data_IF_124983900506
#
_entry.id   IF_124983900506
#
_cell.length_a   1.000
_cell.length_b   1.000
_cell.length_c   1.000
_cell.angle_alpha   90.00
_cell.angle_beta   90.00
_cell.angle_gamma   90.00
#
_symmetry.space_group_name_H-M   'P 1'
#
loop_
_entity.id
_entity.type
_entity.pdbx_description
1 polymer ?
#
# COMPACT_ATOMS: atom_id res chain seq x y z
N UNK A 1 -13.59 -24.24 15.28
CA UNK A 1 -12.33 -25.28 14.75
C UNK A 1 -11.30 -24.25 14.22
N UNK A 2 -10.72 -24.23 15.22
CA UNK A 2 -9.22 -23.02 15.01
C UNK A 2 -8.56 -24.35 13.94
N UNK A 3 -8.15 -24.46 13.63
CA UNK A 3 -6.48 -24.94 12.32
C UNK A 3 -5.50 -24.39 12.37
N UNK A 4 -4.65 -24.36 13.50
CA UNK A 4 -3.24 -23.43 13.39
C UNK A 4 -2.41 -24.00 12.41
N UNK A 5 -2.31 -23.40 11.19
CA UNK A 5 -1.49 -23.55 10.24
C UNK A 5 -0.26 -23.18 10.79
N UNK A 6 1.29 -24.21 11.19
CA UNK A 6 1.65 -23.47 11.18
C UNK A 6 3.09 -23.71 10.40
N UNK A 7 2.57 -23.53 8.72
CA UNK A 7 2.89 -23.14 7.67
C UNK A 7 2.13 -21.83 7.26
N UNK A 8 2.74 -20.42 8.00
CA UNK A 8 2.53 -19.25 7.13
C UNK A 8 2.72 -19.48 5.70
N UNK A 9 1.89 -18.91 4.98
CA UNK A 9 2.00 -18.88 4.08
C UNK A 9 3.12 -18.35 3.40
N UNK A 10 4.27 -18.85 2.99
CA UNK A 10 5.50 -18.18 2.44
C UNK A 10 5.21 -17.54 1.31
N UNK A 11 4.38 -16.03 1.24
CA UNK A 11 4.38 -15.34 0.62
C UNK A 11 6.31 -14.71 0.71
N UNK A 12 6.42 -15.23 -0.85
CA UNK A 12 8.39 -14.61 -1.26
C UNK A 12 7.68 -13.13 -2.26
N UNK A 13 7.47 -12.50 -1.50
CA UNK A 13 7.45 -11.02 -2.39
C UNK A 13 9.18 -10.79 -2.76
N UNK A 14 8.52 -11.20 -4.21
CA UNK A 14 9.72 -10.64 -5.22
C UNK A 14 11.05 -9.14 -4.62
N UNK A 15 11.67 -9.70 -4.00
CA UNK A 15 12.49 -8.87 -2.96
C UNK A 15 13.12 -7.82 -3.94
N UNK A 16 12.81 -7.02 -4.59
CA UNK A 16 13.32 -5.79 -5.24
C UNK A 16 12.62 -5.67 -6.30
N UNK A 17 11.17 -5.88 -6.21
CA UNK A 17 10.25 -4.86 -7.37
C UNK A 17 9.85 -3.97 -6.62
N UNK A 18 9.88 -2.96 -6.97
CA UNK A 18 9.19 -1.23 -6.70
C UNK A 18 7.94 -1.45 -5.70
N UNK A 19 7.19 -1.15 -5.10
CA UNK A 19 6.07 -1.42 -4.57
C UNK A 19 5.23 -1.00 -5.56
N UNK A 20 4.28 -0.83 -6.30
CA UNK A 20 3.02 -0.18 -6.69
C UNK A 20 2.14 0.89 -6.07
N UNK A 21 2.88 2.08 -5.82
CA UNK A 21 2.32 3.31 -5.54
C UNK A 21 0.83 3.32 -5.34
N UNK A 22 0.21 3.17 -6.72
CA UNK A 22 -1.20 2.89 -6.75
C UNK A 22 -2.11 1.85 -5.72
N UNK A 23 -1.87 1.10 -5.60
CA UNK A 23 -2.83 -0.12 -5.30
C UNK A 23 -2.30 -0.86 -3.87
N UNK A 24 -0.91 -0.70 -3.43
CA UNK A 24 -0.38 -1.41 -2.41
C UNK A 24 -0.28 -0.53 -1.55
N UNK A 25 -0.74 -1.72 -0.25
CA UNK A 25 -0.76 -0.76 1.35
C UNK A 25 0.85 -0.02 1.57
N UNK A 26 1.96 -0.78 1.04
CA UNK A 26 3.21 -0.25 1.32
C UNK A 26 2.98 1.47 0.41
N UNK A 27 3.05 1.42 -0.84
CA UNK A 27 2.30 2.40 -1.58
C UNK A 27 1.93 3.22 -1.22
N UNK A 28 0.62 3.26 -0.62
CA UNK A 28 -0.55 4.02 0.35
C UNK A 28 -0.03 4.46 1.43
N UNK A 29 0.85 3.88 1.85
CA UNK A 29 1.61 4.51 3.44
C UNK A 29 2.46 5.12 3.42
N UNK A 30 2.97 5.27 1.76
CA UNK A 30 4.38 6.22 2.01
C UNK A 30 3.68 7.59 0.88
N UNK A 31 2.76 7.50 0.28
CA UNK A 31 2.15 8.71 -0.22
C UNK A 31 1.23 9.26 0.64
N UNK A 32 0.77 8.87 1.88
CA UNK A 32 0.24 9.66 2.91
C UNK A 32 1.10 10.41 3.70
N UNK A 33 2.40 9.70 3.74
CA UNK A 33 3.17 11.34 4.27
C UNK A 33 3.27 12.46 2.93
N UNK A 34 2.90 12.42 2.39
CA UNK A 34 2.99 13.58 0.62
C UNK A 34 1.37 14.45 0.85
N UNK A 35 1.90 15.48 0.45
CA UNK A 35 0.33 16.45 -0.03
C UNK A 35 0.08 15.35 -1.51
N UNK A 36 -1.29 15.68 -1.69
CA UNK A 36 -2.04 14.99 -2.98
C UNK A 36 -1.65 15.23 -3.65
N UNK A 37 -0.94 16.66 -4.10
CA UNK A 37 -0.45 16.70 -5.46
C UNK A 37 0.94 16.07 -5.38
N UNK A 38 1.87 16.31 -4.28
CA UNK A 38 2.97 15.42 -4.34
C UNK A 38 2.55 13.86 -5.02
N UNK A 39 1.64 13.81 -3.73
CA UNK A 39 1.38 11.63 -4.35
C UNK A 39 0.63 11.43 -5.64
N UNK A 40 0.43 12.44 -6.31
CA UNK A 40 -0.71 11.92 -7.60
C UNK A 40 0.71 12.06 -8.60
N UNK A 41 1.69 13.32 -8.48
CA UNK A 41 2.68 13.19 -9.07
C UNK A 41 3.49 12.19 -9.33
N UNK A 42 4.08 11.68 -8.17
CA UNK A 42 4.89 10.25 -7.60
C UNK A 42 4.01 9.08 -8.41
N UNK A 43 2.49 8.71 -8.26
CA UNK A 43 1.83 8.00 -8.72
C UNK A 43 2.12 8.02 -10.45
N UNK A 44 1.62 9.27 -11.26
CA UNK A 44 1.67 9.64 -12.84
C UNK A 44 3.27 9.16 -12.99
N UNK A 45 4.25 9.47 -12.33
CA UNK A 45 5.48 9.28 -12.99
C UNK A 45 5.93 7.62 -12.86
N UNK A 46 5.63 6.82 -11.55
CA UNK A 46 5.19 5.22 -11.59
C UNK A 46 4.92 4.85 -12.50
N UNK A 47 3.64 5.38 -13.29
CA UNK A 47 2.65 4.59 -13.95
C UNK A 47 2.06 3.72 -13.29
N UNK A 48 0.40 3.47 -13.94
CA UNK A 48 -0.79 2.40 -13.28
C UNK A 48 -0.40 1.52 -14.73
N UNK A 49 -0.09 -0.02 -14.03
CA UNK A 49 -0.42 -1.11 -14.85
C UNK A 49 -1.60 -0.97 -15.64
N UNK A 50 -1.99 -2.27 -16.15
CA UNK A 50 -3.81 -2.09 -16.51
C UNK A 50 -4.19 -2.65 -15.70
N UNK A 51 -5.46 -2.05 -16.10
CA UNK A 51 -6.66 -2.62 -14.83
C UNK A 51 -7.05 -3.99 -14.60
N UNK A 52 -6.58 -4.59 -15.48
CA UNK A 52 -6.72 -6.34 -14.94
C UNK A 52 -5.58 -6.80 -14.65
N UNK A 53 -4.40 -5.69 -13.92
CA UNK A 53 -3.18 -6.40 -13.32
C UNK A 53 -3.64 -5.97 -11.60
N UNK A 54 -4.82 -5.74 -11.51
CA UNK A 54 -5.01 -5.43 -10.08
C UNK A 54 -6.33 -6.05 -9.66
N UNK A 55 -6.43 -6.60 -8.36
CA UNK A 55 -7.29 -6.80 -7.53
C UNK A 55 -8.78 -5.92 -7.41
N UNK A 56 -10.06 -6.49 -7.28
CA UNK A 56 -11.18 -5.63 -7.46
C UNK A 56 -11.73 -4.60 -7.07
N UNK A 57 -10.69 -4.61 -5.28
CA UNK A 57 -10.84 -3.36 -4.66
C UNK A 57 -9.50 -2.08 -5.09
N UNK A 58 -8.53 -2.66 -5.51
CA UNK A 58 -7.81 -1.36 -6.23
C UNK A 58 -8.79 0.06 -6.66
N UNK A 59 -7.78 0.99 -6.13
CA UNK A 59 -8.64 2.26 -6.83
C UNK A 59 -8.54 2.13 -8.41
N UNK A 60 -9.59 2.81 -8.79
CA UNK A 60 -9.70 3.21 -10.25
C UNK A 60 -9.35 4.26 -10.92
N UNK A 61 -9.42 5.41 -10.16
CA UNK A 61 -9.43 6.98 -10.57
C UNK A 61 -8.18 7.59 -9.29
N UNK A 62 -7.84 8.64 -9.85
CA UNK A 62 -7.56 9.88 -8.55
C UNK A 62 -8.03 10.06 -7.59
N UNK A 63 -8.93 10.38 -7.82
CA UNK A 63 -10.21 10.47 -6.55
C UNK A 63 -10.32 9.52 -5.42
N UNK A 64 -10.59 8.26 -6.16
CA UNK A 64 -10.11 6.91 -5.44
C UNK A 64 -8.92 6.65 -4.89
N UNK A 65 -8.24 7.25 -5.17
CA UNK A 65 -6.54 6.90 -4.83
C UNK A 65 -6.34 7.97 -3.14
N UNK A 66 -7.01 8.87 -3.75
CA UNK A 66 -7.16 10.39 -2.91
C UNK A 66 -7.33 10.08 -1.12
N UNK A 67 -9.22 9.10 -1.58
CA UNK A 67 -9.85 8.40 0.01
C UNK A 67 -9.15 7.59 0.10
N UNK A 68 -8.57 6.67 -0.27
CA UNK A 68 -7.20 5.71 0.83
C UNK A 68 -6.44 6.31 1.20
N UNK A 69 -5.48 7.46 0.93
CA UNK A 69 -4.62 8.50 0.98
C UNK A 69 -5.31 9.03 2.23
N UNK A 70 -6.42 9.56 1.92
CA UNK A 70 -6.93 10.46 3.30
C UNK A 70 -7.35 9.39 4.66
N UNK A 71 -7.36 8.10 4.55
CA UNK A 71 -8.11 6.91 5.68
C UNK A 71 -6.79 6.60 5.92
N UNK A 72 -5.28 6.10 5.41
CA UNK A 72 -4.22 5.85 5.76
C UNK A 72 -3.67 7.15 6.10
N UNK A 73 -3.67 8.38 6.43
CA UNK A 73 -3.48 9.49 7.18
C UNK A 73 -4.45 9.83 8.17
N UNK A 74 -5.59 9.80 8.28
CA UNK A 74 -6.49 9.23 9.41
C UNK A 74 -6.30 8.31 10.96
N UNK A 75 -5.85 7.30 10.36
CA UNK A 75 -5.79 5.75 10.70
C UNK A 75 -3.71 6.22 11.51
N UNK A 76 -3.31 6.66 10.69
CA UNK A 76 -1.57 6.29 11.12
C UNK A 76 -1.00 4.97 10.18
N UNK A 77 -2.25 4.11 9.38
CA UNK A 77 -1.59 3.40 8.71
C UNK A 77 -2.09 2.99 7.48
N UNK A 78 -1.96 2.17 6.11
CA UNK A 78 -2.83 1.91 5.22
C UNK A 78 -2.78 0.48 5.43
N UNK A 79 -3.98 0.40 4.39
CA UNK A 79 -4.87 -1.47 4.43
C UNK A 79 -4.69 -1.48 3.24
N UNK A 80 -4.99 -2.78 2.52
CA UNK A 80 -5.57 -3.22 1.40
C UNK A 80 -6.05 -4.45 1.79
N UNK A 81 -7.39 -4.11 1.22
CA UNK A 81 -8.17 -5.75 1.18
C UNK A 81 -7.99 -6.06 -0.56
N UNK A 82 -7.70 -7.25 -0.74
CA UNK A 82 -7.82 -7.18 -2.25
C UNK A 82 -7.67 -6.58 -3.41
N UNK A 83 -6.19 -6.05 -3.33
CA UNK A 83 -6.17 -4.44 -4.14
C UNK A 83 -4.91 -4.88 -5.24
N UNK A 84 -4.30 -5.67 -4.64
CA UNK A 84 -3.14 -6.31 -5.86
C UNK A 84 -3.54 -7.87 -6.25
N UNK A 85 -4.85 -8.69 -5.31
CA UNK A 85 -4.80 -10.03 -6.13
C UNK A 85 -6.39 -10.05 -5.50
N UNK A 86 -6.66 -11.28 -6.16
CA UNK A 86 -8.10 -11.75 -4.68
C UNK A 86 -7.60 -12.20 -3.79
N UNK A 87 -8.42 -12.69 -2.72
CA UNK A 87 -7.97 -13.08 -1.17
C UNK A 87 -6.30 -12.79 -0.50
N UNK A 88 -5.78 -11.74 -1.34
CA UNK A 88 -4.47 -11.09 -0.83
C UNK A 88 -5.35 -9.51 0.02
N UNK A 89 -4.50 -9.99 1.77
CA UNK A 89 -4.72 -8.50 2.32
C UNK A 89 -3.07 -7.91 2.58
N UNK A 90 -3.30 -7.01 2.86
CA UNK A 90 -1.57 -6.39 3.27
C UNK A 90 -2.12 -4.82 3.90
N UNK A 91 -1.32 -4.88 5.33
CA UNK A 91 -1.38 -3.18 5.95
C UNK A 91 -0.03 -3.11 6.34
N UNK A 92 0.52 -1.82 5.81
CA UNK A 92 1.59 -0.84 6.39
C UNK A 92 1.63 0.44 7.16
N UNK A 93 2.55 0.42 7.62
CA UNK A 93 3.05 1.74 8.10
C UNK A 93 4.08 2.44 8.12
N UNK A 94 4.14 3.68 7.78
CA UNK A 94 5.86 4.82 7.08
C UNK A 94 6.28 4.69 8.70
N UNK A 95 7.79 4.51 8.18
CA UNK A 95 8.90 4.87 9.56
C UNK A 95 9.39 5.85 9.26
N UNK A 96 8.95 6.71 10.62
CA UNK A 96 9.47 8.00 10.79
C UNK A 96 10.66 8.16 11.77
N UNK A 97 11.90 8.72 10.84
CA UNK A 97 12.85 9.32 12.08
C UNK A 97 12.08 9.56 13.05
N UNK A 98 12.86 9.83 14.53
CA UNK A 98 12.57 9.70 15.93
C UNK A 98 12.52 11.27 16.04
N UNK A 99 13.57 12.38 15.68
CA UNK A 99 13.67 13.74 15.98
C UNK A 99 13.11 14.43 15.25
N UNK A 100 13.20 14.27 14.08
CA UNK A 100 12.67 15.35 12.83
C UNK A 100 11.12 14.62 12.24
N UNK A 101 10.45 13.40 12.31
CA UNK A 101 9.43 13.16 11.99
C UNK A 101 9.61 12.76 10.59
N UNK A 102 11.10 12.97 9.97
CA UNK A 102 11.10 12.87 8.28
C UNK A 102 10.80 11.10 7.73
N UNK A 103 10.14 10.65 6.86
CA UNK A 103 10.21 9.91 6.17
C UNK A 103 11.25 9.05 5.88
N UNK A 104 11.39 7.78 6.48
CA UNK A 104 12.43 6.91 6.33
C UNK A 104 12.00 5.62 5.80
N UNK A 105 11.17 5.00 5.74
CA UNK A 105 10.29 4.05 4.62
C UNK A 105 9.20 3.47 5.47
N UNK A 106 8.53 2.36 5.10
CA UNK A 106 7.82 1.83 5.20
C UNK A 106 7.84 0.13 5.23
N UNK A 107 6.91 -0.12 6.65
CA UNK A 107 7.06 -1.55 7.15
C UNK A 107 5.52 -2.29 6.82
N UNK A 108 5.65 -3.25 6.22
CA UNK A 108 4.25 -3.85 5.60
C UNK A 108 3.96 -5.44 6.04
N UNK A 109 3.19 -5.80 6.47
CA UNK A 109 2.21 -7.46 6.61
C UNK A 109 1.36 -7.92 5.67
N UNK A 110 1.53 -8.92 4.78
CA UNK A 110 0.67 -9.32 3.86
C UNK A 110 0.09 -10.73 4.23
N UNK A 111 -0.78 -11.25 4.14
CA UNK A 111 -1.60 -12.44 3.97
C UNK A 111 -2.60 -13.10 3.17
#
# INVERSE_FOLDING_TARGET
KSQGATSGLRYDPDMGREAPLFYTASGHAWLASLSDKAALALVERQGVGAARDFGPNAPRSRSELLRYLKRAREHGYAWQIECSAPGMAAMAVLVRHPEDGRALGVLSVAG
#
